data_IF_788097308816
#
_entry.id   IF_788097308816
#
_cell.length_a   1.000
_cell.length_b   1.000
_cell.length_c   1.000
_cell.angle_alpha   90.00
_cell.angle_beta   90.00
_cell.angle_gamma   90.00
#
_symmetry.space_group_name_H-M   'P 1'
#
loop_
_entity.id
_entity.type
_entity.pdbx_description
1 polymer ?
#
# COMPACT_ATOMS: atom_id res chain seq x y z
N UNK A 1 -8.90 26.01 -25.29
CA UNK A 1 -8.71 24.94 -25.64
C UNK A 1 -7.28 24.70 -26.34
N UNK A 2 -6.78 25.29 -27.11
CA UNK A 2 -5.64 25.67 -27.63
C UNK A 2 -4.15 25.75 -26.56
N UNK A 3 -4.33 26.77 -25.80
CA UNK A 3 -3.27 26.56 -24.98
C UNK A 3 -2.67 25.94 -23.99
N UNK A 4 -3.46 24.59 -23.09
CA UNK A 4 -3.69 23.67 -22.56
C UNK A 4 -2.26 22.55 -23.84
N UNK A 5 -2.66 22.67 -24.35
CA UNK A 5 -1.79 21.49 -25.19
C UNK A 5 -0.89 21.80 -25.81
N UNK A 6 -0.69 23.48 -26.06
CA UNK A 6 0.87 23.61 -26.05
C UNK A 6 1.55 23.62 -24.73
N UNK A 7 1.26 23.90 -23.54
CA UNK A 7 1.98 23.95 -22.66
C UNK A 7 1.99 22.43 -21.84
N UNK A 8 1.60 21.49 -22.44
CA UNK A 8 1.48 19.94 -22.32
C UNK A 8 2.93 19.96 -23.63
N UNK A 9 2.73 20.35 -24.33
CA UNK A 9 3.51 19.97 -25.02
C UNK A 9 4.99 20.17 -24.96
N UNK A 10 4.72 21.46 -24.42
CA UNK A 10 6.13 22.44 -23.79
C UNK A 10 7.00 21.70 -22.85
N UNK A 11 6.30 20.70 -22.07
CA UNK A 11 6.43 20.12 -20.40
C UNK A 11 7.12 18.71 -20.70
N UNK A 12 6.62 18.00 -22.10
CA UNK A 12 7.44 17.48 -23.03
C UNK A 12 8.63 17.51 -23.59
N UNK A 13 8.66 18.57 -24.39
CA UNK A 13 10.21 18.83 -24.82
C UNK A 13 11.54 19.48 -23.83
N UNK A 14 10.75 19.45 -22.37
CA UNK A 14 11.75 19.55 -21.38
C UNK A 14 11.99 18.98 -20.21
N UNK A 15 11.03 17.93 -20.38
CA UNK A 15 11.55 16.67 -20.04
C UNK A 15 12.61 15.72 -20.89
N UNK A 16 12.04 15.58 -21.81
CA UNK A 16 12.95 15.30 -23.34
C UNK A 16 14.48 15.69 -22.91
N UNK A 17 14.63 17.15 -22.37
CA UNK A 17 15.88 17.75 -22.76
C UNK A 17 16.49 17.49 -21.58
N UNK A 18 15.86 17.35 -20.02
CA UNK A 18 16.36 17.04 -18.93
C UNK A 18 16.77 15.67 -18.57
N UNK A 19 15.55 14.53 -19.00
CA UNK A 19 15.59 13.58 -18.19
C UNK A 19 16.07 12.44 -19.51
N UNK A 20 16.10 12.66 -20.60
CA UNK A 20 15.85 11.50 -21.77
C UNK A 20 14.76 10.09 -21.37
N UNK A 21 13.89 10.13 -20.62
CA UNK A 21 13.31 9.05 -19.86
C UNK A 21 12.43 7.99 -21.32
N UNK A 22 12.88 7.15 -20.23
CA UNK A 22 12.51 5.51 -21.37
C UNK A 22 11.00 5.79 -20.93
N UNK A 23 9.85 5.98 -20.13
CA UNK A 23 8.76 6.18 -19.48
C UNK A 23 8.21 7.23 -19.48
N UNK A 24 7.12 7.96 -19.97
CA UNK A 24 6.06 9.21 -19.69
C UNK A 24 5.24 8.65 -19.33
N UNK A 25 4.26 8.81 -17.92
CA UNK A 25 3.57 8.88 -16.74
C UNK A 25 3.06 9.87 -16.55
N UNK A 26 1.92 9.68 -17.30
CA UNK A 26 0.87 11.07 -17.06
C UNK A 26 -0.57 10.28 -16.16
N UNK A 27 -0.24 10.69 -14.72
CA UNK A 27 -1.79 10.51 -13.85
C UNK A 27 -2.40 11.80 -13.72
N UNK A 28 -3.13 11.72 -14.42
CA UNK A 28 -4.45 12.63 -14.29
C UNK A 28 -6.06 11.91 -14.29
N UNK A 29 -7.12 13.17 -14.23
CA UNK A 29 -8.51 12.53 -13.96
C UNK A 29 -9.17 12.34 -15.35
N UNK A 30 -9.35 11.10 -15.27
CA UNK A 30 -9.61 9.97 -16.60
C UNK A 30 -10.51 11.02 -17.73
N UNK A 31 -10.92 11.64 -17.41
CA UNK A 31 -12.01 13.01 -18.16
C UNK A 31 -10.54 13.24 -19.18
N UNK A 32 -9.54 13.21 -18.95
CA UNK A 32 -8.26 13.94 -19.70
C UNK A 32 -7.96 12.85 -20.44
N UNK A 33 -8.32 11.73 -20.49
CA UNK A 33 -7.70 10.67 -21.56
C UNK A 33 -7.36 11.29 -22.98
N UNK A 34 -8.58 11.88 -23.71
CA UNK A 34 -8.51 11.80 -24.95
C UNK A 34 -7.67 13.23 -25.13
N UNK A 35 -7.83 14.00 -24.05
CA UNK A 35 -6.54 15.16 -24.48
C UNK A 35 -5.39 14.38 -24.20
N UNK A 36 -5.00 13.59 -23.37
CA UNK A 36 -3.36 13.19 -23.75
C UNK A 36 -3.01 12.25 -24.64
N UNK A 37 -4.46 11.43 -25.23
CA UNK A 37 -3.87 10.81 -26.43
C UNK A 37 -3.80 11.72 -27.29
N UNK A 38 -4.01 12.55 -27.66
CA UNK A 38 -4.12 13.98 -29.00
C UNK A 38 -2.56 14.56 -28.60
N UNK A 39 -2.33 14.85 -27.03
CA UNK A 39 -1.24 15.44 -26.90
C UNK A 39 0.10 14.48 -26.84
N UNK A 40 0.00 13.31 -27.00
CA UNK A 40 1.02 12.08 -27.46
C UNK A 40 1.12 11.71 -28.54
N UNK A 41 0.18 11.64 -29.54
CA UNK A 41 -0.03 11.60 -30.83
C UNK A 41 1.27 12.97 -31.85
N UNK A 42 0.56 13.62 -30.75
CA UNK A 42 1.27 15.32 -31.96
C UNK A 42 2.68 15.42 -31.32
N UNK A 43 2.73 14.83 -29.87
CA UNK A 43 4.97 14.96 -29.55
C UNK A 43 5.35 13.85 -30.48
N UNK A 44 4.59 12.88 -30.84
CA UNK A 44 5.21 12.05 -31.61
C UNK A 44 5.44 12.14 -33.14
N UNK A 45 4.69 12.78 -33.56
CA UNK A 45 4.22 13.17 -35.00
C UNK A 45 5.11 14.90 -35.56
N UNK A 46 5.08 15.34 -34.25
CA UNK A 46 6.60 16.44 -34.35
C UNK A 46 7.60 16.36 -34.07
N UNK A 47 8.30 14.82 -33.90
CA UNK A 47 9.70 14.35 -33.57
C UNK A 47 9.80 15.19 -32.21
N UNK A 48 9.14 15.58 -31.82
CA UNK A 48 9.53 15.83 -30.40
C UNK A 48 9.47 14.51 -28.97
N UNK A 49 9.27 13.93 -29.54
CA UNK A 49 9.98 12.20 -28.82
C UNK A 49 10.32 11.22 -30.26
N UNK A 50 10.67 10.35 -29.35
CA UNK A 50 10.88 9.01 -30.78
C UNK A 50 9.82 8.44 -30.83
N UNK A 51 9.60 7.78 -32.39
CA UNK A 51 7.83 7.71 -32.52
C UNK A 51 7.36 5.87 -31.81
N UNK A 52 8.40 5.35 -31.20
CA UNK A 52 7.95 4.12 -30.19
C UNK A 52 8.44 4.69 -28.58
N UNK A 53 8.72 5.73 -28.39
CA UNK A 53 8.65 6.26 -26.73
C UNK A 53 7.05 5.99 -26.36
N UNK A 54 7.19 5.27 -24.74
CA UNK A 54 6.59 4.73 -23.85
C UNK A 54 5.87 5.98 -22.97
N UNK A 55 4.46 6.56 -23.78
CA UNK A 55 3.97 7.32 -23.07
C UNK A 55 2.28 6.49 -22.56
N UNK A 56 2.03 6.71 -21.38
CA UNK A 56 1.56 6.46 -20.79
C UNK A 56 0.50 7.37 -19.64
N UNK A 57 -0.89 7.03 -20.32
CA UNK A 57 -1.75 7.73 -19.32
C UNK A 57 -2.62 7.00 -18.04
N UNK A 58 -2.45 7.56 -17.24
CA UNK A 58 -2.97 6.72 -15.95
C UNK A 58 -4.38 7.35 -15.56
N UNK A 59 -5.44 7.29 -15.50
CA UNK A 59 -6.86 7.79 -15.47
C UNK A 59 -7.10 7.88 -14.08
N UNK A 60 -7.28 8.81 -13.02
CA UNK A 60 -8.06 8.27 -11.86
C UNK A 60 -9.65 8.76 -11.92
N UNK A 61 -9.82 7.87 -11.23
CA UNK A 61 -11.84 8.14 -10.40
C UNK A 61 -11.58 9.45 -10.01
N UNK A 62 -13.09 9.27 -8.97
CA UNK A 62 -13.20 10.52 -7.89
C UNK A 62 -13.42 9.82 -6.90
N UNK A 63 -12.57 10.64 -5.91
CA UNK A 63 -13.12 10.11 -4.36
C UNK A 63 -14.49 11.04 -4.09
N UNK A 64 -15.49 10.07 -3.40
CA UNK A 64 -16.66 10.00 -3.32
C UNK A 64 -17.43 10.45 -1.65
N UNK A 65 -17.68 11.27 -1.02
CA UNK A 65 -18.35 10.74 0.27
C UNK A 65 -19.43 9.93 0.35
N UNK A 66 -20.00 9.42 1.66
CA UNK A 66 -21.31 8.38 1.82
C UNK A 66 -21.74 8.79 0.97
N UNK A 67 -22.43 9.97 0.72
CA UNK A 67 -23.82 10.43 0.09
C UNK A 67 -23.31 10.02 -1.92
N UNK A 68 -22.34 9.73 -2.20
CA UNK A 68 -21.94 9.50 -3.42
C UNK A 68 -21.49 10.85 -4.12
N UNK A 69 -21.80 11.79 -3.66
CA UNK A 69 -21.09 13.12 -4.23
C UNK A 69 -19.64 13.23 -4.03
N UNK A 70 -18.92 13.81 -4.81
CA UNK A 70 -17.35 14.38 -4.75
C UNK A 70 -17.13 14.57 -3.41
N UNK A 71 -16.17 14.62 -2.64
CA UNK A 71 -15.87 14.58 -1.35
C UNK A 71 -15.91 16.35 -0.89
N UNK A 72 -16.67 16.73 0.16
CA UNK A 72 -16.93 18.14 0.75
C UNK A 72 -17.00 18.43 2.04
N UNK A 73 -16.43 19.51 1.88
CA UNK A 73 -16.16 19.74 3.89
C UNK A 73 -18.01 19.88 4.02
N UNK A 74 -18.10 19.52 5.90
CA UNK A 74 -19.83 20.06 6.09
C UNK A 74 -19.73 21.42 5.97
N UNK A 75 -19.23 22.44 5.71
CA UNK A 75 -19.65 23.70 4.91
C UNK A 75 -19.81 23.72 3.46
N UNK A 76 -19.87 22.97 3.09
CA UNK A 76 -19.96 22.60 1.58
C UNK A 76 -19.03 22.76 0.56
N UNK A 77 -17.82 23.65 0.50
CA UNK A 77 -16.78 23.50 0.16
C UNK A 77 -15.91 22.14 -0.19
N UNK A 78 -15.09 22.43 -1.09
CA UNK A 78 -14.59 20.90 -1.30
C UNK A 78 -13.42 20.74 -0.17
N UNK A 79 -12.94 19.68 -0.06
CA UNK A 79 -12.22 19.22 1.50
C UNK A 79 -11.10 18.87 1.28
N UNK A 80 -10.15 19.98 1.77
CA UNK A 80 -8.77 20.19 1.13
C UNK A 80 -7.91 18.97 2.20
N UNK A 81 -6.73 18.31 1.23
CA UNK A 81 -6.02 17.07 1.95
C UNK A 81 -5.48 17.25 3.19
N UNK A 82 -5.17 18.74 3.67
CA UNK A 82 -4.97 18.39 4.92
C UNK A 82 -5.67 18.38 5.92
N UNK A 83 -7.51 18.69 5.91
CA UNK A 83 -8.41 18.61 6.61
C UNK A 83 -8.20 17.24 6.78
N UNK A 84 -8.39 16.28 5.91
CA UNK A 84 -8.75 14.54 5.53
C UNK A 84 -7.97 14.27 6.57
N UNK A 85 -6.48 14.46 6.35
CA UNK A 85 -5.12 14.00 7.00
C UNK A 85 -5.22 13.62 8.59
N UNK A 86 -5.83 15.28 8.97
CA UNK A 86 -5.95 15.74 10.56
C UNK A 86 -7.09 14.99 10.55
N UNK A 87 -8.35 14.95 10.09
CA UNK A 87 -9.60 14.17 10.92
C UNK A 87 -9.03 12.43 11.23
N UNK A 88 -8.17 12.07 9.74
CA UNK A 88 -8.15 10.72 10.31
C UNK A 88 -7.20 10.34 10.80
N UNK A 89 -6.37 11.89 11.14
CA UNK A 89 -5.15 11.05 12.84
C UNK A 89 -5.96 10.97 13.48
N UNK A 90 -6.76 12.05 14.20
CA UNK A 90 -7.39 12.38 15.31
C UNK A 90 -8.28 11.04 15.45
N UNK A 91 -9.02 10.40 14.41
CA UNK A 91 -9.96 9.21 14.40
C UNK A 91 -9.03 8.07 14.75
N UNK A 92 -7.99 7.75 14.33
CA UNK A 92 -6.71 6.76 14.79
C UNK A 92 -6.39 6.81 16.42
N UNK A 93 -6.18 8.54 16.37
CA UNK A 93 -5.18 8.46 17.54
C UNK A 93 -6.80 8.33 19.13
N UNK A 94 -8.02 8.97 18.43
CA UNK A 94 -8.92 8.66 19.77
C UNK A 94 -9.18 6.84 20.02
N UNK A 95 -8.85 5.62 18.59
CA UNK A 95 -8.86 4.32 19.02
C UNK A 95 -7.77 3.95 19.26
N UNK A 96 -5.90 4.54 19.34
CA UNK A 96 -5.37 3.98 19.99
C UNK A 96 -5.37 4.30 21.02
N UNK A 97 -5.92 5.11 21.81
CA UNK A 97 -6.51 5.74 23.37
C UNK A 97 -7.20 5.03 23.76
N UNK A 98 -8.15 4.80 22.97
CA UNK A 98 -9.20 4.18 23.91
C UNK A 98 -8.79 2.51 24.13
N UNK A 99 -7.86 2.13 23.19
CA UNK A 99 -7.52 0.41 23.57
C UNK A 99 -6.52 0.41 24.45
N UNK A 100 -5.68 1.00 24.79
CA UNK A 100 -4.02 1.19 24.66
C UNK A 100 -4.13 2.21 26.19
N UNK A 101 -2.94 2.02 27.36
CA UNK A 101 -2.52 3.27 28.02
C UNK A 101 -1.16 3.25 27.86
N UNK A 102 -0.96 4.42 26.16
CA UNK A 102 0.22 4.92 25.59
C UNK A 102 0.73 6.01 26.31
N UNK A 103 1.91 6.42 26.17
CA UNK A 103 1.78 8.02 26.56
C UNK A 103 1.47 8.65 25.56
N UNK A 104 1.10 9.93 25.46
CA UNK A 104 0.29 10.67 24.32
C UNK A 104 0.80 10.95 23.00
N UNK A 105 2.16 11.81 23.32
CA UNK A 105 3.32 12.02 22.24
C UNK A 105 2.91 10.72 21.65
N UNK A 106 3.45 9.40 22.07
CA UNK A 106 3.78 8.41 21.20
C UNK A 106 2.51 8.38 20.26
N UNK A 107 1.16 7.94 20.93
CA UNK A 107 0.09 7.56 20.71
C UNK A 107 -0.19 8.62 19.06
N UNK A 108 0.39 9.81 19.32
CA UNK A 108 0.05 11.16 18.12
C UNK A 108 0.69 10.63 16.96
N UNK A 109 2.25 10.09 17.68
CA UNK A 109 3.31 9.92 16.26
C UNK A 109 2.85 8.80 15.37
N UNK A 110 2.61 7.76 16.36
CA UNK A 110 1.78 6.38 16.17
C UNK A 110 0.62 7.01 14.84
N UNK A 111 -0.12 8.29 15.41
CA UNK A 111 -1.58 7.78 14.69
C UNK A 111 -1.29 8.71 13.65
N UNK A 112 -0.29 9.57 13.38
CA UNK A 112 0.45 10.36 12.16
C UNK A 112 0.43 9.06 11.04
N UNK A 113 1.34 8.35 11.18
CA UNK A 113 2.04 7.02 10.48
C UNK A 113 0.99 6.06 10.09
N UNK A 114 0.31 5.93 10.89
CA UNK A 114 -1.02 4.55 10.92
C UNK A 114 -2.28 5.42 10.24
N UNK A 115 -2.39 7.17 10.14
CA UNK A 115 -3.50 7.93 9.30
C UNK A 115 -3.41 8.17 8.21
N UNK A 116 -1.96 8.15 8.27
CA UNK A 116 -0.97 8.44 6.64
C UNK A 116 -1.62 7.19 5.87
N UNK A 117 -1.24 5.57 6.54
CA UNK A 117 -1.39 4.46 6.15
C UNK A 117 -2.66 4.05 5.64
N UNK A 118 -3.85 4.64 6.34
CA UNK A 118 -5.03 4.58 6.06
C UNK A 118 -5.54 5.53 4.82
N UNK A 119 -5.23 6.61 4.89
CA UNK A 119 -5.43 7.46 3.68
C UNK A 119 -4.75 7.04 2.58
N UNK A 120 -3.78 6.73 2.54
CA UNK A 120 -2.66 5.99 1.04
C UNK A 120 -3.21 4.55 0.56
N UNK A 121 -3.49 3.82 1.76
CA UNK A 121 -3.31 2.48 1.04
C UNK A 121 -5.21 2.40 0.92
N UNK A 122 -5.78 3.50 1.45
CA UNK A 122 -7.22 3.13 0.85
C UNK A 122 -7.46 4.01 -0.24
N UNK A 123 -6.88 4.72 -0.77
CA UNK A 123 -6.83 5.06 -2.11
C UNK A 123 -5.88 4.36 -3.01
N UNK A 124 -4.60 3.78 -2.98
CA UNK A 124 -3.99 2.65 -4.02
C UNK A 124 -4.90 1.61 -3.63
N UNK A 125 -5.78 0.95 -2.65
CA UNK A 125 -6.85 -0.54 -2.78
C UNK A 125 -7.45 -0.66 -4.05
N UNK A 126 -7.95 1.05 -4.39
CA UNK A 126 -8.70 1.19 -5.78
C UNK A 126 -8.10 0.81 -6.91
N UNK A 127 -8.75 0.03 -8.40
CA UNK A 127 -8.40 0.42 -9.29
C UNK A 127 -8.68 1.53 -9.58
N UNK A 128 -6.97 2.50 -10.22
CA UNK A 128 -7.06 3.84 -10.25
C UNK A 128 -8.54 4.75 -10.95
N UNK A 129 -9.01 3.90 -12.36
CA UNK A 129 -9.77 4.50 -13.02
C UNK A 129 -11.12 4.23 -12.43
N UNK A 130 -11.31 4.06 -11.37
CA UNK A 130 -12.65 3.53 -10.80
C UNK A 130 -13.17 4.98 -9.36
N UNK A 131 -14.37 5.23 -9.68
CA UNK A 131 -15.05 6.35 -8.65
C UNK A 131 -15.18 5.68 -7.45
N UNK A 132 -14.25 5.50 -6.08
CA UNK A 132 -14.71 5.51 -4.67
C UNK A 132 -15.44 5.81 -3.70
N UNK A 133 -15.90 5.24 -3.01
CA UNK A 133 -16.25 6.02 -1.64
C UNK A 133 -15.29 5.96 -0.33
N UNK A 134 -15.04 7.23 -0.06
CA UNK A 134 -14.12 7.48 0.78
C UNK A 134 -14.86 7.75 2.23
N UNK A 135 -14.66 6.66 3.05
CA UNK A 135 -14.88 7.01 4.35
C UNK A 135 -14.18 6.46 5.72
N UNK A 136 -13.91 7.72 6.32
CA UNK A 136 -12.50 7.55 7.70
C UNK A 136 -12.63 6.61 8.41
N UNK A 137 -14.10 5.71 9.06
CA UNK A 137 -14.26 5.15 9.73
C UNK A 137 -14.34 3.79 9.61
N UNK A 138 -13.93 3.73 7.55
CA UNK A 138 -14.10 2.24 7.76
C UNK A 138 -12.24 2.23 6.99
N UNK A 139 -11.82 3.15 6.72
CA UNK A 139 -10.01 3.33 6.33
C UNK A 139 -9.53 3.27 7.87
N UNK A 140 -9.37 4.06 8.54
CA UNK A 140 -9.28 4.00 10.17
C UNK A 140 -9.11 2.36 10.88
N UNK A 141 -9.90 1.18 9.93
CA UNK A 141 -10.24 0.21 11.62
C UNK A 141 -9.28 0.10 11.13
N UNK A 142 -8.93 -1.03 11.97
CA UNK A 142 -8.12 -2.32 12.65
C UNK A 142 -8.35 -3.67 12.28
N UNK A 143 -9.68 -3.58 11.44
CA UNK A 143 -10.28 -4.96 10.77
C UNK A 143 -10.33 -5.00 9.51
N UNK A 144 -10.32 -5.57 8.92
CA UNK A 144 -10.45 -5.58 7.21
C UNK A 144 -9.44 -5.19 6.38
N UNK A 145 -9.67 -5.20 5.57
CA UNK A 145 -8.82 -4.63 3.96
C UNK A 145 -8.69 -3.05 4.36
N UNK A 146 -7.70 -2.80 5.14
CA UNK A 146 -7.11 -1.66 5.57
C UNK A 146 -5.97 -1.19 5.76
N UNK A 147 -5.38 0.06 6.12
CA UNK A 147 -3.67 0.25 5.76
C UNK A 147 -3.33 0.06 7.57
N UNK A 148 -4.25 0.16 8.33
CA UNK A 148 -4.26 0.25 9.81
C UNK A 148 -4.32 -2.11 10.24
N UNK A 149 -4.60 -2.16 9.37
CA UNK A 149 -4.69 -4.18 9.48
C UNK A 149 -3.27 -4.44 9.07
N UNK A 150 -3.43 -3.97 8.02
CA UNK A 150 -2.02 -4.63 7.24
C UNK A 150 -0.58 -4.11 8.14
N UNK A 151 -0.45 -2.96 8.75
CA UNK A 151 0.50 -2.55 9.66
C UNK A 151 0.20 -3.43 11.09
N UNK A 152 -0.76 -3.71 11.62
CA UNK A 152 -0.79 -4.32 12.65
C UNK A 152 -0.35 -5.92 12.45
N UNK A 153 -0.75 -6.48 10.93
CA UNK A 153 -0.35 -7.91 10.82
C UNK A 153 1.31 -7.79 11.16
N UNK A 154 2.24 -6.33 10.49
CA UNK A 154 3.56 -6.18 10.30
C UNK A 154 4.36 -6.10 11.40
N UNK A 155 3.31 -4.99 12.72
CA UNK A 155 3.84 -5.26 13.80
C UNK A 155 3.79 -6.39 14.97
N UNK A 156 2.83 -7.09 14.46
CA UNK A 156 2.85 -8.54 15.37
C UNK A 156 3.43 -9.30 14.71
N UNK A 157 4.14 -9.48 13.98
CA UNK A 157 5.49 -10.33 13.07
C UNK A 157 6.72 -10.11 14.17
N UNK A 158 6.78 -8.32 14.15
CA UNK A 158 7.85 -7.88 14.82
C UNK A 158 8.04 -8.06 16.08
N UNK A 159 6.87 -8.20 17.30
CA UNK A 159 6.95 -8.68 18.02
C UNK A 159 6.55 -10.22 18.65
N UNK A 160 6.58 -10.93 17.83
CA UNK A 160 7.12 -12.39 17.57
C UNK A 160 8.27 -12.89 17.46
N UNK A 161 8.74 -12.04 16.40
CA UNK A 161 10.60 -12.25 16.02
C UNK A 161 11.40 -11.48 17.55
N UNK A 162 10.68 -10.27 17.50
CA UNK A 162 11.57 -9.76 19.02
C UNK A 162 11.66 -10.84 20.35
N UNK A 163 10.46 -11.13 20.78
CA UNK A 163 10.34 -12.03 21.66
C UNK A 163 11.05 -13.31 21.33
N UNK A 164 11.26 -13.83 20.25
CA UNK A 164 12.01 -14.94 20.05
C UNK A 164 13.97 -14.88 20.18
N UNK A 165 14.36 -13.30 19.72
CA UNK A 165 15.22 -13.48 20.30
C UNK A 165 15.44 -12.56 21.53
N UNK A 166 15.00 -11.88 21.82
CA UNK A 166 15.31 -11.67 23.60
C UNK A 166 15.68 -13.19 24.40
N UNK A 167 14.70 -14.20 23.67
CA UNK A 167 14.76 -15.29 24.61
C UNK A 167 15.44 -16.69 24.06
N UNK A 168 16.93 -15.70 23.55
CA UNK A 168 18.29 -16.30 23.07
C UNK A 168 18.19 -16.78 21.28
N UNK A 169 17.21 -16.94 20.88
CA UNK A 169 16.89 -17.52 19.70
C UNK A 169 17.83 -17.02 18.52
N UNK A 170 18.04 -17.28 17.33
CA UNK A 170 18.58 -16.10 16.12
C UNK A 170 17.77 -16.78 14.72
N UNK A 171 17.97 -15.21 14.40
CA UNK A 171 16.97 -15.19 13.32
C UNK A 171 17.85 -15.74 11.51
N UNK A 172 19.49 -16.17 11.54
CA UNK A 172 20.18 -16.30 10.60
C UNK A 172 19.97 -17.93 10.72
N UNK A 173 20.44 -17.63 9.37
CA UNK A 173 20.44 -19.12 8.36
C UNK A 173 19.32 -20.04 8.58
N UNK A 174 18.12 -19.55 9.08
CA UNK A 174 17.37 -20.16 9.25
C UNK A 174 16.65 -20.98 8.07
N UNK A 175 16.02 -21.89 7.84
CA UNK A 175 15.45 -22.73 6.69
C UNK A 175 13.97 -23.06 6.67
N UNK A 176 12.86 -22.66 5.83
CA UNK A 176 11.57 -23.24 5.77
C UNK A 176 11.48 -25.24 5.38
N UNK A 177 11.15 -25.22 6.05
CA UNK A 177 10.79 -26.88 5.84
C UNK A 177 9.70 -26.99 5.12
N UNK A 178 9.41 -28.30 4.83
CA UNK A 178 7.85 -28.66 3.91
C UNK A 178 7.14 -28.67 5.03
N UNK A 179 6.21 -27.81 4.36
CA UNK A 179 4.73 -27.40 5.36
C UNK A 179 4.33 -29.06 6.00
N UNK A 180 3.45 -28.79 6.99
CA UNK A 180 3.17 -30.13 7.48
C UNK A 180 1.24 -30.28 7.64
N UNK A 181 1.38 -28.48 8.12
CA UNK A 181 0.22 -27.95 8.44
C UNK A 181 -0.31 -26.86 7.43
N UNK A 182 -2.13 -26.87 7.14
CA UNK A 182 -2.92 -26.38 5.91
C UNK A 182 -2.69 -24.80 5.92
N UNK A 183 -2.18 -24.19 7.12
CA UNK A 183 -2.34 -22.89 7.37
C UNK A 183 -1.02 -22.85 6.80
N UNK A 184 0.37 -23.74 7.79
CA UNK A 184 1.55 -23.09 7.15
C UNK A 184 1.85 -23.08 5.12
N UNK A 185 0.91 -24.21 4.79
CA UNK A 185 0.99 -24.63 3.65
C UNK A 185 0.64 -23.24 2.36
N UNK A 186 -0.97 -22.69 3.40
CA UNK A 186 -1.31 -21.80 2.91
C UNK A 186 -0.69 -20.40 2.57
N UNK A 187 0.40 -20.19 3.92
CA UNK A 187 0.83 -18.80 4.48
C UNK A 187 2.07 -18.96 3.06
N UNK A 188 2.67 -19.81 2.61
CA UNK A 188 3.77 -20.27 1.81
C UNK A 188 3.58 -20.04 0.49
N UNK A 189 2.40 -21.04 0.22
CA UNK A 189 1.86 -20.57 -1.72
C UNK A 189 1.17 -19.11 -1.70
N UNK A 190 0.74 -18.42 -0.56
CA UNK A 190 0.61 -16.99 -1.04
C UNK A 190 1.77 -16.47 -1.18
N UNK A 191 2.99 -16.34 -0.51
CA UNK A 191 4.05 -15.58 -0.55
C UNK A 191 5.28 -16.07 -1.84
N UNK A 192 4.77 -17.43 -2.31
CA UNK A 192 5.57 -17.22 -3.82
C UNK A 192 4.97 -16.55 -5.01
N UNK A 193 3.93 -16.26 -4.80
CA UNK A 193 3.33 -15.10 -6.01
C UNK A 193 3.92 -14.11 -6.07
N UNK A 194 4.64 -13.39 -5.01
CA UNK A 194 5.54 -11.84 -4.35
C UNK A 194 6.07 -11.78 -5.91
N UNK A 195 6.53 -12.38 -6.82
CA UNK A 195 7.22 -11.64 -7.94
C UNK A 195 6.54 -11.53 -9.21
N UNK A 196 5.09 -12.57 -9.45
CA UNK A 196 4.39 -12.16 -10.34
C UNK A 196 3.63 -11.18 -9.63
N UNK A 197 3.30 -10.68 -9.06
CA UNK A 197 2.35 -9.33 -8.80
C UNK A 197 3.27 -8.40 -8.70
N UNK A 198 4.35 -8.22 -8.08
CA UNK A 198 5.25 -6.78 -8.85
C UNK A 198 5.07 -6.87 -10.21
N UNK A 199 5.54 -7.76 -10.45
CA UNK A 199 5.19 -7.48 -12.34
C UNK A 199 4.31 -6.94 -13.04
N UNK A 200 3.28 -7.85 -12.48
CA UNK A 200 1.75 -7.36 -12.98
C UNK A 200 1.66 -6.01 -12.69
N UNK A 201 1.92 -5.49 -10.83
CA UNK A 201 1.53 -4.02 -10.99
C UNK A 201 2.20 -3.16 -11.68
N UNK A 202 3.69 -3.41 -12.10
CA UNK A 202 4.43 -2.63 -12.82
C UNK A 202 3.84 -2.58 -13.96
N UNK A 203 3.73 -3.82 -14.83
CA UNK A 203 3.23 -3.59 -16.61
C UNK A 203 1.68 -2.91 -16.36
N UNK A 204 0.94 -2.78 -15.64
CA UNK A 204 -0.44 -2.24 -15.74
C UNK A 204 -0.36 -1.11 -14.77
N UNK A 205 0.33 -0.62 -14.09
CA UNK A 205 0.55 0.71 -13.38
C UNK A 205 -0.36 0.75 -12.78
N UNK A 206 -0.72 -0.61 -11.78
CA UNK A 206 -1.81 -0.88 -10.73
C UNK A 206 -1.56 -1.09 -9.29
N UNK A 207 -1.25 -0.74 -8.77
CA UNK A 207 -0.80 -0.73 -7.32
C UNK A 207 -1.88 -1.46 -6.64
N UNK A 208 -2.95 -1.15 -7.07
CA UNK A 208 -4.19 -1.91 -6.01
C UNK A 208 -4.30 -3.37 -5.91
N UNK A 209 -3.03 -4.06 -6.76
CA UNK A 209 -2.57 -5.53 -7.08
C UNK A 209 -1.56 -5.90 -6.00
N UNK A 210 -0.98 -4.67 -5.52
CA UNK A 210 -0.40 -5.12 -4.40
C UNK A 210 -0.47 -5.01 -3.23
N UNK A 211 -1.78 -3.81 -2.96
CA UNK A 211 -3.12 -3.95 -1.96
C UNK A 211 -3.36 -5.21 -1.46
N UNK A 212 -4.07 -5.84 -2.13
CA UNK A 212 -5.01 -7.16 -2.45
C UNK A 212 -4.27 -8.23 -2.31
N UNK A 213 -3.07 -8.64 -2.88
CA UNK A 213 -1.70 -9.22 -2.46
C UNK A 213 -0.99 -9.12 -0.70
N UNK A 214 -1.08 -8.15 -0.29
CA UNK A 214 -0.44 -8.13 1.26
C UNK A 214 -1.63 -8.38 1.86
N UNK A 215 -2.86 -7.83 1.76
CA UNK A 215 -4.15 -8.25 2.26
C UNK A 215 -4.41 -9.83 2.55
N UNK A 216 -4.35 -10.73 1.23
CA UNK A 216 -4.72 -11.73 1.23
C UNK A 216 -3.14 -12.57 2.36
N UNK A 217 -1.87 -12.18 1.78
CA UNK A 217 -0.78 -12.54 2.82
C UNK A 217 -0.85 -12.07 4.27
N UNK A 218 -1.76 -11.01 5.14
CA UNK A 218 -1.80 -11.12 6.18
C UNK A 218 -2.95 -11.95 7.15
N UNK A 219 -3.77 -12.00 5.58
CA UNK A 219 -5.22 -13.29 6.23
C UNK A 219 -4.60 -14.43 6.46
N UNK A 220 -3.60 -14.95 5.76
CA UNK A 220 -2.88 -16.44 5.56
C UNK A 220 -2.00 -16.26 6.63
N UNK A 221 -1.54 -15.35 6.95
CA UNK A 221 -0.52 -15.07 8.44
C UNK A 221 -1.54 -14.98 9.57
N UNK A 222 -2.62 -14.58 9.24
CA UNK A 222 -3.12 -14.33 11.01
C UNK A 222 -3.95 -15.92 10.84
N UNK A 223 -4.37 -16.73 9.98
CA UNK A 223 -4.58 -18.02 10.40
C UNK A 223 -3.48 -18.95 10.65
N UNK A 224 -2.19 -18.62 10.09
CA UNK A 224 -1.28 -19.38 10.49
C UNK A 224 -0.97 -19.25 12.15
N UNK A 225 -1.01 -17.96 12.43
CA UNK A 225 -0.63 -17.55 13.47
C UNK A 225 -1.50 -17.86 14.73
N UNK A 226 -3.13 -17.77 14.33
CA UNK A 226 -4.06 -18.67 15.37
C UNK A 226 -3.59 -19.88 14.97
N UNK A 227 -3.47 -20.44 14.23
CA UNK A 227 -3.33 -22.23 14.52
C UNK A 227 -1.87 -23.11 15.11
N UNK A 228 -0.95 -22.33 14.99
CA UNK A 228 -0.11 -22.45 15.31
C UNK A 228 1.21 -21.80 16.67
N UNK A 229 1.39 -22.69 17.46
CA UNK A 229 1.63 -21.69 18.72
C UNK A 229 3.20 -21.53 18.49
N UNK A 230 3.43 -21.08 17.34
CA UNK A 230 4.90 -20.39 17.02
C UNK A 230 6.17 -20.61 18.27
N UNK A 231 6.33 -19.63 19.44
CA UNK A 231 7.01 -19.51 20.38
C UNK A 231 7.17 -20.79 20.97
N UNK A 232 6.21 -21.46 21.58
CA UNK A 232 5.70 -22.11 22.50
C UNK A 232 5.61 -23.88 21.71
N UNK A 233 6.42 -24.20 20.19
CA UNK A 233 6.43 -25.07 19.49
C UNK A 233 7.64 -26.10 20.29
N UNK A 234 7.07 -27.25 20.65
CA UNK A 234 8.16 -28.40 21.12
C UNK A 234 9.25 -29.26 20.25
N UNK A 235 8.92 -28.75 18.55
CA UNK A 235 9.93 -29.20 17.84
C UNK A 235 11.07 -28.36 17.78
N UNK A 236 12.13 -27.98 18.19
CA UNK A 236 13.21 -26.94 17.15
C UNK A 236 13.33 -26.39 15.87
N UNK A 237 13.30 -27.90 15.62
CA UNK A 237 13.57 -27.57 13.42
C UNK A 237 12.40 -26.92 13.23
N UNK A 238 10.88 -27.27 13.68
CA UNK A 238 9.64 -26.99 13.02
C UNK A 238 9.67 -25.62 13.90
N UNK A 239 10.06 -25.34 15.14
CA UNK A 239 9.94 -23.73 15.49
C UNK A 239 10.56 -23.08 14.86
N UNK A 240 11.85 -22.95 13.89
CA UNK A 240 12.92 -22.95 13.42
C UNK A 240 12.12 -22.20 11.99
N UNK A 241 11.45 -23.13 11.30
CA UNK A 241 10.97 -23.30 10.14
C UNK A 241 9.88 -22.65 10.13
N UNK A 242 8.70 -21.98 11.23
CA UNK A 242 7.94 -21.33 11.61
C UNK A 242 8.84 -19.87 11.37
N UNK A 243 9.76 -19.42 12.44
CA UNK A 243 10.50 -18.41 12.77
C UNK A 243 10.87 -17.56 11.02
N UNK A 244 11.78 -19.13 10.22
CA UNK A 244 11.77 -18.46 9.01
C UNK A 244 10.54 -18.25 8.08
N UNK A 245 9.61 -18.64 8.43
CA UNK A 245 8.34 -18.46 7.24
C UNK A 245 7.69 -16.74 7.72
N UNK A 246 8.00 -16.70 8.68
CA UNK A 246 7.17 -15.30 9.40
C UNK A 246 8.05 -14.50 8.96
N UNK A 247 9.63 -14.85 9.26
CA UNK A 247 10.95 -13.67 8.33
C UNK A 247 10.71 -12.82 6.81
N UNK A 248 10.32 -14.64 6.22
CA UNK A 248 10.13 -13.85 5.15
C UNK A 248 8.51 -13.15 4.82
N UNK A 249 7.87 -13.70 5.35
CA UNK A 249 6.34 -12.96 5.27
C UNK A 249 6.47 -11.56 5.68
N UNK A 250 7.08 -11.03 6.87
CA UNK A 250 7.59 -9.73 7.40
C UNK A 250 8.31 -9.08 5.96
N UNK A 251 9.37 -9.85 5.73
CA UNK A 251 10.61 -8.84 4.10
C UNK A 251 9.58 -8.25 3.19
N UNK A 252 8.64 -9.55 2.96
CA UNK A 252 7.74 -9.62 1.15
C UNK A 252 6.72 -8.30 2.22
N UNK A 253 5.80 -7.66 3.08
CA UNK A 253 5.11 -7.01 3.71
C UNK A 253 5.69 -5.90 3.46
N UNK A 254 6.92 -5.51 4.33
CA UNK A 254 7.90 -4.59 4.45
C UNK A 254 8.37 -3.92 2.69
N UNK A 255 8.60 -4.89 2.36
CA UNK A 255 8.46 -4.32 0.85
C UNK A 255 7.48 -3.79 0.04
N UNK A 256 6.41 -4.65 0.49
CA UNK A 256 5.42 -4.08 -0.77
C UNK A 256 4.87 -2.54 -0.12
N UNK A 257 4.56 -2.47 1.27
CA UNK A 257 3.88 -0.95 2.10
C UNK A 257 5.36 -0.42 1.72
N UNK A 258 6.42 -0.51 1.57
CA UNK A 258 7.39 0.61 0.66
C UNK A 258 7.38 0.78 -0.06
N UNK A 259 6.89 0.10 -1.42
CA UNK A 259 6.32 0.49 -2.81
C UNK A 259 5.21 0.99 -2.97
N UNK A 260 4.43 1.09 -1.77
CA UNK A 260 2.94 1.88 -1.61
C UNK A 260 3.26 3.29 -1.15
N UNK A 261 4.37 3.43 -0.63
CA UNK A 261 5.25 4.78 0.17
C UNK A 261 4.22 4.69 1.53
N UNK A 262 4.35 3.41 1.81
CA UNK A 262 3.65 3.33 3.49
C UNK A 262 4.88 3.38 4.40
N UNK A 263 4.67 4.24 5.28
CA UNK A 263 5.77 3.93 6.68
C UNK A 263 4.98 2.90 7.50
N UNK A 264 5.70 1.82 8.27
CA UNK A 264 5.47 1.12 9.56
C UNK A 264 5.86 1.69 10.58
N UNK A 265 4.89 1.80 12.13
CA UNK A 265 5.44 2.03 12.97
C UNK A 265 6.04 0.76 14.02
N UNK A 266 7.37 1.03 14.86
CA UNK A 266 7.76 -0.27 15.27
C UNK A 266 6.96 -0.91 16.36
N UNK A 267 5.58 -0.30 16.82
CA UNK A 267 4.34 -0.66 18.19
C UNK A 267 3.83 0.16 17.22
N UNK A 268 2.19 -0.74 17.70
CA UNK A 268 0.74 -0.25 17.44
C UNK A 268 -0.10 -0.76 18.76
#
# INVERSE_FOLDING_TARGET
MYKRQTSDLATIVEREKLYHPDTYIYLADKRQELHFTQVFRTAKKAGIVAPDADMRFVGFGTMNGKDGKPFKTRSGGVMRLEHLIADIDEAVYEKIMSNRTVEETEARDTAKIVGLAALKYGDLSNQASKDYVFDIERFSSFEGNTGPYILYTIVRIKSILNKYTENGGSTDNLKIMAATEESEKNLSLSLIKFADIIDGAYKDNAPHKICQFIYEVSNAFNGFYHNNKILSEPDEAKKASYIALISLTKSILEQCIDLLAIECPDRM
#
